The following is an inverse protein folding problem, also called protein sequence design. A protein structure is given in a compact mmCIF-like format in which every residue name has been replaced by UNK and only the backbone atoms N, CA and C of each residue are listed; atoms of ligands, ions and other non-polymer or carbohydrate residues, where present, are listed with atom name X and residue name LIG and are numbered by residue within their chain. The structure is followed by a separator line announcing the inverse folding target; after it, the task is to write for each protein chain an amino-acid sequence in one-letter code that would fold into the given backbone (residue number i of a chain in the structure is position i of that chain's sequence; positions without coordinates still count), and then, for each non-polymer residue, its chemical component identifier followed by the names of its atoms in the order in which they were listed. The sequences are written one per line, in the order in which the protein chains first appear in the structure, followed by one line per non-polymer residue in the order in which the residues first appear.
data_IF_008015574194
#
_entry.id   IF_008015574194
#
_cell.length_a   1.000
_cell.length_b   1.000
_cell.length_c   1.000
_cell.angle_alpha   90.00
_cell.angle_beta   90.00
_cell.angle_gamma   90.00
#
_symmetry.space_group_name_H-M   'P 1'
#
loop_
_entity.id
_entity.type
_entity.pdbx_description
1 polymer ?
#
# COMPACT_ATOMS: atom_id res chain seq x y z
N UNK A 1 -0.45 21.49 -19.00
CA UNK A 1 -0.90 21.60 -17.48
C UNK A 1 -1.31 20.32 -17.49
N UNK A 2 -0.65 19.45 -16.63
CA UNK A 2 -1.08 18.20 -15.93
C UNK A 2 -2.19 18.70 -15.15
N UNK A 3 -3.28 18.50 -14.93
CA UNK A 3 -4.61 18.01 -13.80
C UNK A 3 -4.76 17.01 -14.23
N UNK A 4 -4.34 15.73 -13.25
CA UNK A 4 -5.37 14.63 -13.21
C UNK A 4 -4.62 13.94 -11.59
N UNK A 5 -4.81 14.31 -10.91
CA UNK A 5 -5.52 12.80 -9.93
C UNK A 5 -5.22 13.23 -8.41
N UNK A 6 -6.52 14.36 -8.56
CA UNK A 6 -7.56 14.43 -7.07
C UNK A 6 -8.44 13.87 -7.01
N UNK A 7 -8.79 13.42 -6.37
CA UNK A 7 -10.39 13.25 -5.64
C UNK A 7 -11.25 13.68 -6.21
N UNK A 8 -11.99 13.33 -7.66
CA UNK A 8 -12.71 13.79 -8.29
C UNK A 8 -14.19 14.34 -7.01
N UNK A 9 -14.83 15.95 -7.59
CA UNK A 9 -15.70 16.73 -6.88
C UNK A 9 -16.47 15.18 -6.55
N UNK A 10 -16.98 14.61 -7.19
CA UNK A 10 -18.04 13.34 -6.93
C UNK A 10 -17.99 12.48 -5.74
N UNK A 11 -16.04 11.83 -5.52
CA UNK A 11 -15.84 11.04 -4.40
C UNK A 11 -15.39 12.01 -3.18
N UNK A 12 -14.96 13.30 -3.31
CA UNK A 12 -14.83 14.05 -2.27
C UNK A 12 -15.70 13.73 -0.70
N UNK A 13 -17.03 13.79 -0.94
CA UNK A 13 -17.89 13.33 0.04
C UNK A 13 -17.65 12.21 0.44
N UNK A 14 -17.32 11.00 0.27
CA UNK A 14 -17.43 9.61 0.41
C UNK A 14 -15.70 9.53 1.15
N UNK A 15 -14.51 10.91 0.98
CA UNK A 15 -13.89 10.24 1.56
C UNK A 15 -13.32 10.09 2.58
N UNK A 16 -12.98 9.66 3.43
CA UNK A 16 -12.81 9.34 4.77
C UNK A 16 -11.92 10.30 5.65
N UNK A 17 -12.14 11.24 6.21
CA UNK A 17 -11.40 11.92 7.23
C UNK A 17 -10.70 12.32 8.04
N UNK A 18 -9.33 12.24 7.58
CA UNK A 18 -8.07 12.13 8.37
C UNK A 18 -7.93 12.41 9.71
N UNK A 19 -7.37 12.20 10.72
CA UNK A 19 -7.22 12.42 12.22
C UNK A 19 -5.82 12.94 12.28
N UNK A 20 -6.03 13.64 13.20
CA UNK A 20 -4.34 14.46 14.21
C UNK A 20 -3.88 13.41 15.13
N UNK A 21 -2.82 13.43 15.92
CA UNK A 21 -2.81 12.40 17.16
C UNK A 21 -3.59 12.94 18.19
N UNK A 22 -4.20 14.00 18.21
CA UNK A 22 -5.40 14.23 19.13
C UNK A 22 -6.32 13.79 19.00
N UNK A 23 -6.81 13.08 18.04
CA UNK A 23 -7.58 12.29 17.73
C UNK A 23 -8.59 13.77 16.81
N UNK A 24 -8.67 14.98 16.70
CA UNK A 24 -8.92 15.61 15.96
C UNK A 24 -9.36 15.69 14.46
N UNK A 25 -10.06 15.78 13.58
CA UNK A 25 -10.21 15.92 12.49
C UNK A 25 -9.10 17.12 12.37
N UNK A 26 -8.48 16.67 11.20
CA UNK A 26 -7.71 17.34 10.49
C UNK A 26 -8.20 18.80 9.60
N UNK A 27 -8.24 19.61 10.01
CA UNK A 27 -8.36 21.09 9.71
C UNK A 27 -8.73 21.42 8.23
N UNK A 28 -7.56 20.47 7.30
CA UNK A 28 -7.33 20.98 5.72
C UNK A 28 -8.29 20.22 5.56
N UNK A 29 -9.36 19.28 5.84
CA UNK A 29 -10.04 18.67 4.78
C UNK A 29 -8.99 17.32 4.29
N UNK A 30 -9.34 17.07 2.99
CA UNK A 30 -8.66 15.90 2.39
C UNK A 30 -6.98 16.45 2.07
N UNK A 31 -6.28 15.97 2.25
CA UNK A 31 -4.46 16.38 2.34
C UNK A 31 -4.58 16.04 0.25
N UNK A 32 -4.08 17.44 -0.14
CA UNK A 32 -3.71 17.23 -1.48
C UNK A 32 -2.10 17.39 -1.45
N UNK A 33 -1.44 16.36 -1.94
CA UNK A 33 -0.04 16.65 -2.05
C UNK A 33 0.61 16.82 -3.09
N UNK A 34 1.69 17.86 -3.53
CA UNK A 34 1.31 18.52 -4.84
C UNK A 34 2.73 17.64 -5.22
N UNK A 35 3.02 16.47 -5.02
CA UNK A 35 3.93 15.38 -5.55
C UNK A 35 3.33 14.01 -5.95
N UNK A 36 2.60 14.30 -7.47
CA UNK A 36 1.17 13.28 -6.80
C UNK A 36 1.69 11.35 -7.77
N UNK A 37 2.86 11.72 -8.14
CA UNK A 37 4.01 10.36 -8.06
C UNK A 37 4.16 9.78 -7.17
N UNK A 38 4.53 10.15 -5.89
CA UNK A 38 5.21 9.73 -4.72
C UNK A 38 3.67 9.60 -3.47
N UNK A 39 2.86 10.62 -3.74
CA UNK A 39 1.52 10.98 -2.78
C UNK A 39 0.45 11.05 -3.10
N UNK A 40 -0.03 10.93 -4.42
CA UNK A 40 -0.99 11.44 -4.73
C UNK A 40 -2.07 10.64 -4.68
N UNK A 41 -2.14 9.04 -4.81
CA UNK A 41 -2.70 8.15 -5.11
C UNK A 41 -4.25 7.53 -4.15
N UNK A 42 -4.98 8.48 -4.13
CA UNK A 42 -7.06 8.14 -3.60
C UNK A 42 -6.86 6.97 -3.58
N UNK A 43 -7.44 5.99 -2.48
CA UNK A 43 -8.01 4.83 -2.96
C UNK A 43 -8.91 3.97 -1.87
N UNK A 44 -9.74 2.78 -1.83
CA UNK A 44 -9.85 2.45 -0.94
C UNK A 44 -9.07 1.16 -0.96
N UNK A 45 -9.06 0.13 0.16
CA UNK A 45 -8.48 -0.80 0.53
C UNK A 45 -8.91 -1.97 -0.93
N UNK A 46 -10.54 -2.06 -1.17
CA UNK A 46 -10.75 -3.05 -2.31
C UNK A 46 -10.10 -2.63 -3.73
N UNK A 47 -9.94 -1.15 -3.81
CA UNK A 47 -9.57 -0.61 -4.75
C UNK A 47 -8.17 -1.21 -5.13
N UNK A 48 -7.14 -1.17 -4.21
CA UNK A 48 -5.91 -1.01 -3.94
C UNK A 48 -5.23 -2.51 -4.41
N UNK A 49 -6.38 -3.77 -3.37
CA UNK A 49 -6.56 -5.12 -3.69
C UNK A 49 -6.31 -5.55 -5.01
N UNK A 50 -7.01 -4.64 -5.91
CA UNK A 50 -7.59 -5.09 -7.76
C UNK A 50 -6.23 -4.47 -8.20
N UNK A 51 -5.46 -3.90 -7.78
CA UNK A 51 -3.89 -3.64 -8.36
C UNK A 51 -3.15 -4.73 -7.65
N UNK A 52 -2.60 -5.00 -6.75
CA UNK A 52 -2.22 -6.19 -6.22
C UNK A 52 -2.47 -7.73 -7.01
N UNK A 53 -3.76 -7.52 -7.22
CA UNK A 53 -4.54 -9.17 -7.79
C UNK A 53 -3.68 -9.01 -9.58
N UNK A 54 -3.86 -7.66 -10.01
CA UNK A 54 -3.65 -7.77 -11.12
C UNK A 54 -1.70 -7.60 -11.34
N UNK A 55 -1.07 -7.69 -10.16
CA UNK A 55 0.36 -7.68 -10.11
C UNK A 55 0.49 -9.47 -9.74
N UNK A 56 -0.51 -10.01 -9.40
CA UNK A 56 0.00 -11.29 -9.10
C UNK A 56 -0.42 -12.15 -10.70
N UNK A 57 -1.66 -11.72 -11.08
CA UNK A 57 -2.03 -12.21 -13.10
C UNK A 57 -0.82 -11.96 -13.42
N UNK A 58 -0.39 -10.99 -13.34
CA UNK A 58 0.72 -10.69 -14.36
C UNK A 58 2.20 -11.27 -14.36
N UNK A 59 2.31 -11.41 -12.73
CA UNK A 59 3.17 -12.46 -12.87
C UNK A 59 3.43 -14.06 -12.80
N UNK A 60 2.04 -13.87 -13.12
CA UNK A 60 1.62 -15.78 -13.59
C UNK A 60 1.43 -15.64 -15.22
N UNK A 61 1.60 -14.36 -16.46
CA UNK A 61 1.75 -14.04 -17.63
C UNK A 61 -0.04 -13.73 -18.09
N UNK A 62 -1.07 -13.63 -16.64
CA UNK A 62 -2.14 -13.89 -16.67
C UNK A 62 -3.01 -12.14 -16.62
N UNK A 63 -2.41 -11.40 -16.77
CA UNK A 63 -2.13 -9.69 -16.78
C UNK A 63 -2.86 -9.40 -17.69
N UNK A 64 -3.84 -8.44 -17.05
CA UNK A 64 -4.66 -7.50 -18.11
C UNK A 64 -3.97 -6.33 -18.28
N UNK A 65 -3.53 -5.67 -17.29
CA UNK A 65 -3.16 -4.40 -17.50
C UNK A 65 -1.49 -3.83 -17.33
N UNK A 66 -0.87 -4.90 -16.61
CA UNK A 66 0.82 -5.26 -16.73
C UNK A 66 1.01 -6.77 -17.24
N UNK A 67 2.38 -6.10 -17.77
CA UNK A 67 2.93 -7.30 -18.28
C UNK A 67 3.81 -8.10 -17.27
N UNK A 68 4.53 -9.37 -17.63
CA UNK A 68 5.28 -10.25 -16.78
C UNK A 68 6.58 -9.28 -16.48
N UNK A 69 7.08 -8.84 -17.64
CA UNK A 69 8.29 -7.83 -18.01
C UNK A 69 8.04 -6.83 -16.63
N UNK A 70 7.16 -6.08 -16.52
CA UNK A 70 7.02 -4.99 -15.49
C UNK A 70 6.69 -5.33 -14.45
N UNK A 71 6.35 -6.71 -13.71
CA UNK A 71 5.97 -6.97 -12.60
C UNK A 71 7.93 -7.91 -12.57
N UNK A 72 8.37 -8.32 -13.00
CA UNK A 72 9.79 -8.59 -12.70
C UNK A 72 10.23 -7.00 -12.59
N UNK A 73 10.22 -6.04 -13.18
CA UNK A 73 11.05 -5.10 -12.81
C UNK A 73 10.69 -4.11 -11.63
N UNK A 74 9.39 -4.53 -10.95
CA UNK A 74 8.96 -3.81 -9.97
C UNK A 74 9.52 -4.55 -8.56
N UNK A 75 10.06 -5.90 -8.66
CA UNK A 75 10.42 -6.38 -7.59
C UNK A 75 11.99 -6.75 -8.04
N UNK A 76 12.82 -6.58 -9.23
CA UNK A 76 13.96 -6.17 -9.24
C UNK A 76 14.63 -5.37 -8.02
N UNK A 77 16.13 -5.75 -7.59
CA UNK A 77 16.52 -5.28 -6.26
C UNK A 77 17.95 -4.82 -7.07
N UNK A 78 17.97 -3.22 -7.70
CA UNK A 78 19.51 -2.77 -8.67
C UNK A 78 20.17 -2.66 -6.92
N UNK A 79 21.41 -3.48 -6.75
CA UNK A 79 22.52 -3.44 -5.90
C UNK A 79 22.27 -3.17 -4.36
N UNK A 80 20.84 -2.55 -3.67
CA UNK A 80 20.36 -2.81 -2.71
C UNK A 80 19.45 -3.63 -2.42
N UNK A 81 19.80 -4.53 -1.18
CA UNK A 81 19.04 -6.00 -0.78
C UNK A 81 17.97 -4.96 -0.08
N UNK A 82 16.66 -5.76 -0.64
CA UNK A 82 15.21 -5.62 0.03
C UNK A 82 15.04 -4.20 -0.22
N UNK A 83 15.35 -3.20 -1.54
CA UNK A 83 14.53 -2.50 -1.70
C UNK A 83 14.46 -2.32 -3.74
N UNK A 84 13.09 -3.11 -4.12
CA UNK A 84 12.37 -2.77 -5.63
C UNK A 84 12.04 -1.63 -5.80
N UNK A 85 11.74 -1.26 -6.87
CA UNK A 85 10.77 -0.05 -7.41
C UNK A 85 9.31 0.40 -6.95
N UNK A 86 9.55 1.32 -5.96
CA UNK A 86 8.95 1.90 -4.87
C UNK A 86 8.20 0.73 -4.00
N UNK A 87 8.48 -0.30 -3.54
CA UNK A 87 8.46 -1.39 -2.79
C UNK A 87 9.55 -2.10 -2.16
N UNK A 88 9.36 -2.65 -0.66
CA UNK A 88 10.43 -3.33 -0.27
C UNK A 88 10.26 -4.81 -0.23
N UNK A 89 11.71 -5.72 0.02
CA UNK A 89 11.21 -7.05 0.32
C UNK A 89 11.74 -7.75 1.71
N UNK A 90 11.07 -8.68 2.18
CA UNK A 90 11.83 -9.19 3.36
C UNK A 90 11.16 -10.91 3.21
N UNK A 91 10.51 -11.40 4.22
CA UNK A 91 10.72 -12.86 4.76
C UNK A 91 11.77 -13.79 4.40
N UNK A 92 11.51 -15.23 4.64
CA UNK A 92 12.93 -16.00 4.49
C UNK A 92 12.96 -16.38 3.29
N UNK A 93 14.06 -17.19 2.80
CA UNK A 93 14.16 -17.67 1.19
C UNK A 93 12.96 -18.48 0.91
N UNK A 94 12.26 -19.21 1.97
CA UNK A 94 10.83 -19.96 1.48
C UNK A 94 9.98 -19.52 1.45
N UNK A 95 9.53 -17.91 2.03
CA UNK A 95 8.32 -17.50 1.84
C UNK A 95 9.30 -15.78 1.75
N UNK A 96 9.44 -15.64 0.69
CA UNK A 96 9.42 -14.50 0.53
C UNK A 96 8.08 -13.10 0.51
N UNK A 97 8.12 -12.13 0.33
CA UNK A 97 7.14 -11.13 0.18
C UNK A 97 7.79 -9.55 -0.19
N UNK A 98 6.59 -8.69 -0.43
CA UNK A 98 6.68 -7.60 -0.72
C UNK A 98 6.02 -6.63 -0.29
N UNK A 99 6.75 -5.76 0.53
CA UNK A 99 5.60 -4.53 1.47
C UNK A 99 5.76 -3.20 0.70
N UNK A 100 4.76 -2.64 1.00
CA UNK A 100 4.98 -0.81 1.24
C UNK A 100 4.25 -0.33 2.38
N UNK A 101 4.86 1.23 2.59
CA UNK A 101 4.18 2.04 3.43
C UNK A 101 3.73 2.92 3.16
N UNK A 102 2.95 3.78 3.76
CA UNK A 102 2.10 5.60 3.33
C UNK A 102 1.97 5.42 4.60
N UNK A 103 2.73 6.97 5.00
CA UNK A 103 1.83 7.72 6.18
C UNK A 103 1.25 9.17 5.83
N UNK A 104 0.19 9.80 5.49
CA UNK A 104 -0.22 10.90 5.62
C UNK A 104 -0.59 11.52 6.34
N UNK A 105 -0.84 12.97 6.31
CA UNK A 105 -1.30 14.06 7.05
C UNK A 105 -2.86 13.10 7.76
N UNK A 106 -2.99 12.96 8.75
CA UNK A 106 -3.91 11.80 9.22
C UNK A 106 -4.22 10.64 8.99
N UNK A 107 -3.28 9.92 7.81
CA UNK A 107 -3.76 8.70 7.33
C UNK A 107 -2.69 7.75 7.52
N UNK A 108 -2.51 6.32 7.74
CA UNK A 108 -1.49 5.37 7.36
C UNK A 108 -2.13 4.23 6.68
N UNK A 109 -1.28 3.80 5.86
CA UNK A 109 -1.41 2.40 5.26
C UNK A 109 0.00 1.46 5.00
N UNK A 110 -0.86 0.37 5.09
CA UNK A 110 0.49 -0.84 4.73
C UNK A 110 -0.10 -2.11 3.92
N UNK A 111 1.11 -2.22 3.09
CA UNK A 111 0.39 -3.85 2.27
C UNK A 111 1.77 -4.68 2.28
N UNK A 112 0.87 -5.80 1.99
CA UNK A 112 1.75 -7.37 2.05
C UNK A 112 1.78 -8.08 1.06
N UNK A 113 2.50 -8.63 0.57
CA UNK A 113 2.07 -9.31 -0.80
C UNK A 113 3.17 -10.60 -1.04
N UNK A 114 2.26 -11.92 -1.18
CA UNK A 114 3.24 -12.80 -1.50
C UNK A 114 2.76 -13.34 -2.59
N UNK A 115 3.92 -13.31 -3.69
CA UNK A 115 3.44 -13.49 -5.16
C UNK A 115 3.27 -15.11 -5.55
N UNK A 116 3.93 -16.13 -4.78
CA UNK A 116 4.10 -17.34 -5.22
C UNK A 116 2.73 -18.04 -4.82
N UNK A 117 2.19 -17.36 -3.59
CA UNK A 117 1.10 -17.93 -2.67
C UNK A 117 -0.17 -17.31 -3.25
N UNK A 118 0.22 -15.91 -4.20
CA UNK A 118 -1.17 -15.45 -4.49
C UNK A 118 -1.81 -14.45 -3.69
N UNK A 119 -1.11 -14.40 -2.50
CA UNK A 119 -2.07 -14.11 -1.42
C UNK A 119 -1.21 -13.10 -0.71
N UNK A 120 -2.43 -11.46 0.00
CA UNK A 120 -1.65 -10.25 0.43
C UNK A 120 -2.81 -10.03 1.67
N UNK A 121 -2.17 -8.90 1.97
CA UNK A 121 -3.10 -8.06 2.93
C UNK A 121 -3.05 -6.90 2.64
N UNK A 122 -3.56 -5.46 2.89
CA UNK A 122 -3.84 -4.31 2.65
C UNK A 122 -4.16 -3.48 4.14
N UNK A 123 -3.86 -3.16 4.66
CA UNK A 123 -4.42 -2.64 6.03
C UNK A 123 -4.92 -0.52 5.85
N UNK A 124 -5.74 -0.06 6.14
CA UNK A 124 -5.84 1.25 5.79
C UNK A 124 -6.41 1.83 7.01
N UNK A 125 -5.69 2.94 8.02
CA UNK A 125 -6.62 3.76 9.03
C UNK A 125 -6.77 5.86 8.43
N UNK A 126 -7.12 5.75 8.88
CA UNK A 126 -7.60 7.25 8.86
C UNK A 126 -7.44 7.86 9.93
N UNK A 127 -6.37 7.77 10.63
CA UNK A 127 -5.56 8.33 12.20
C UNK A 127 -4.38 8.53 11.43
N UNK A 128 -3.54 9.68 12.34
CA UNK A 128 -2.12 9.85 12.46
C UNK A 128 -1.62 9.20 14.11
N UNK A 129 -1.18 7.95 14.31
CA UNK A 129 -1.35 7.86 15.19
C UNK A 129 0.18 8.29 16.05
N UNK A 130 0.62 9.27 15.68
CA UNK A 130 1.95 10.03 16.11
C UNK A 130 2.70 9.21 17.02
N UNK A 131 2.78 7.87 16.39
CA UNK A 131 4.25 6.96 16.60
C UNK A 131 4.16 6.18 15.22
N UNK A 132 5.50 5.43 15.24
CA UNK A 132 6.22 4.41 14.32
C UNK A 132 5.10 3.47 13.70
N UNK A 133 5.26 3.49 12.14
CA UNK A 133 4.15 2.50 12.07
C UNK A 133 4.08 0.91 12.05
N UNK A 134 5.27 0.33 12.48
CA UNK A 134 5.21 -1.15 13.46
C UNK A 134 4.30 -0.92 14.40
N UNK A 135 4.77 0.08 15.48
CA UNK A 135 4.09 0.09 16.16
C UNK A 135 2.67 0.53 16.50
N UNK A 136 1.85 1.07 15.67
CA UNK A 136 0.74 1.23 15.47
C UNK A 136 -0.14 0.56 15.43
N UNK A 137 -1.70 0.98 15.32
CA UNK A 137 -2.57 -0.15 14.63
C UNK A 137 -2.53 -1.20 13.52
N UNK A 138 -1.63 -0.40 12.38
CA UNK A 138 -1.59 -0.63 11.15
C UNK A 138 -0.74 -1.75 11.08
N UNK A 139 0.77 -1.25 11.94
CA UNK A 139 1.64 -2.37 12.16
C UNK A 139 1.44 -3.44 12.83
N UNK A 140 0.36 -3.60 14.05
CA UNK A 140 -0.08 -4.49 14.67
C UNK A 140 -0.83 -5.52 13.90
N UNK A 141 -1.80 -4.56 13.33
CA UNK A 141 -3.22 -5.22 12.65
C UNK A 141 -2.46 -6.21 11.27
N UNK A 142 -1.32 -5.47 10.76
CA UNK A 142 -0.54 -6.14 9.81
C UNK A 142 0.34 -7.71 10.08
N UNK A 143 1.15 -7.54 11.50
CA UNK A 143 1.45 -8.83 11.99
C UNK A 143 0.14 -9.73 12.48
N UNK A 144 -0.51 -9.47 13.07
CA UNK A 144 -1.67 -10.64 13.02
C UNK A 144 -2.35 -10.92 11.97
N UNK A 145 -2.66 -10.10 11.00
CA UNK A 145 -2.88 -10.62 9.72
C UNK A 145 -1.78 -12.34 9.00
N UNK A 146 -0.49 -11.73 9.09
CA UNK A 146 0.87 -12.19 8.96
C UNK A 146 0.65 -13.68 9.63
N UNK A 147 0.60 -13.31 10.49
CA UNK A 147 0.56 -14.86 11.67
C UNK A 147 -0.56 -16.01 11.48
N UNK A 148 -1.93 -14.99 11.30
CA UNK A 148 -2.83 -15.90 10.58
C UNK A 148 -2.63 -16.24 9.48
N UNK A 149 -2.26 -15.92 8.40
CA UNK A 149 -2.38 -16.40 7.37
C UNK A 149 -0.93 -16.93 6.31
N UNK A 150 0.17 -16.98 7.60
CA UNK A 150 1.75 -17.28 7.05
C UNK A 150 1.35 -18.85 6.08
N UNK A 151 1.41 -18.40 4.75
CA UNK A 151 1.44 -19.91 4.01
C UNK A 151 2.48 -20.61 4.31
N UNK A 152 3.67 -20.52 4.91
CA UNK A 152 4.90 -21.04 4.84
C UNK A 152 4.86 -21.79 6.54
N UNK A 153 3.60 -21.93 7.03
CA UNK A 153 3.01 -22.99 8.53
C UNK A 153 2.43 -23.56 7.94
#
# INVERSE_FOLDING_TARGET
PLQTLQLDTASMPMAAKGHIPSGEVLAVGEPVYPYLAAAGLWCTASAYARILLEVIRAAEGRGKVLTPALVNDLFTEPDAKYIGLGNFSSGSAKNPFVYGLGWGKGFQCAFRLWLEEAFGCIVMINANPGMEQSESLVGETTALLMEEFDPGR
#
